data_IF_784625745774
#
_entry.id   IF_784625745774
#
_cell.length_a   1.000
_cell.length_b   1.000
_cell.length_c   1.000
_cell.angle_alpha   90.00
_cell.angle_beta   90.00
_cell.angle_gamma   90.00
#
_symmetry.space_group_name_H-M   'P 1'
#
loop_
_entity.id
_entity.type
_entity.pdbx_description
1 polymer ?
#
# COMPACT_ATOMS: atom_id res chain seq x y z
N UNK A 1 -12.88 -3.62 -6.67
CA UNK A 1 -11.83 -2.96 -6.20
C UNK A 1 -10.63 -2.51 -7.00
N UNK A 2 -10.20 -1.22 -6.18
CA UNK A 2 -8.66 -1.27 -7.01
C UNK A 2 -7.71 -1.79 -6.20
N UNK A 3 -6.70 -2.26 -7.35
CA UNK A 3 -5.46 -2.81 -6.69
C UNK A 3 -4.48 -1.50 -7.06
N UNK A 4 -3.21 -1.53 -5.91
CA UNK A 4 -2.13 -0.63 -6.23
C UNK A 4 -1.94 -0.01 -4.98
N UNK A 5 -0.06 0.15 -4.56
CA UNK A 5 0.43 0.76 -3.88
C UNK A 5 1.66 1.35 -4.15
N UNK A 6 2.34 2.22 -3.23
CA UNK A 6 3.65 2.61 -3.42
C UNK A 6 4.28 3.80 -2.44
N UNK A 7 5.92 3.67 -2.77
CA UNK A 7 5.87 4.91 -1.69
C UNK A 7 6.45 5.96 -2.62
N UNK A 8 6.11 7.60 -1.97
CA UNK A 8 6.16 9.02 -2.36
C UNK A 8 7.37 9.54 -1.25
N UNK A 9 8.25 10.30 -2.34
CA UNK A 9 8.86 11.11 -0.96
C UNK A 9 8.58 12.52 -1.53
N UNK A 10 8.79 13.03 0.12
CA UNK A 10 7.83 14.49 -0.63
C UNK A 10 9.00 15.47 0.56
N UNK A 11 9.18 16.16 -0.48
CA UNK A 11 10.13 17.48 0.20
C UNK A 11 9.70 18.17 0.54
N UNK A 12 10.08 19.00 2.32
CA UNK A 12 9.24 19.98 2.87
C UNK A 12 10.68 20.69 3.54
N UNK A 13 10.78 22.04 3.35
CA UNK A 13 11.88 22.15 3.97
C UNK A 13 13.24 21.84 3.83
N UNK A 14 13.52 21.89 2.55
CA UNK A 14 14.85 21.08 2.25
C UNK A 14 15.19 19.64 3.18
N UNK A 15 13.95 19.00 3.35
CA UNK A 15 14.00 17.45 4.29
C UNK A 15 12.99 16.73 3.22
N UNK A 16 13.91 15.19 3.01
CA UNK A 16 12.83 14.26 2.71
C UNK A 16 12.03 13.33 3.38
N UNK A 17 10.66 13.15 2.94
CA UNK A 17 10.15 12.14 3.74
C UNK A 17 9.09 11.35 2.81
N UNK A 18 9.55 10.25 3.36
CA UNK A 18 8.65 8.61 2.81
C UNK A 18 7.01 8.88 3.25
N UNK A 19 6.13 8.58 2.09
CA UNK A 19 4.88 8.70 2.68
C UNK A 19 4.55 7.06 1.66
N UNK A 20 3.98 6.19 2.22
CA UNK A 20 2.93 4.78 1.59
C UNK A 20 2.18 5.20 1.33
N UNK A 21 1.45 5.05 0.34
CA UNK A 21 0.08 4.83 -0.37
C UNK A 21 -0.15 3.87 -1.15
N UNK A 22 -1.50 3.58 -0.79
CA UNK A 22 -1.99 2.25 -1.53
C UNK A 22 -4.29 2.72 -1.24
N UNK A 23 -4.37 1.59 -2.15
CA UNK A 23 -6.17 1.36 -2.17
C UNK A 23 -6.33 0.43 -0.91
N UNK A 24 -7.02 1.33 0.15
CA UNK A 24 -7.82 0.51 0.98
C UNK A 24 -9.41 0.01 0.02
N UNK A 25 -10.25 -0.94 0.80
CA UNK A 25 -11.47 -1.22 0.98
C UNK A 25 -12.11 -0.16 1.94
N UNK A 26 -13.51 0.24 1.49
CA UNK A 26 -14.01 0.80 2.56
C UNK A 26 -15.27 1.04 1.93
N UNK A 27 -16.51 0.36 2.96
CA UNK A 27 -17.88 -0.25 2.14
C UNK A 27 -17.91 -0.18 1.11
N UNK A 28 -17.68 -0.71 0.04
CA UNK A 28 -17.39 -1.55 -1.27
C UNK A 28 -16.67 -0.21 -2.24
N UNK A 29 -16.21 0.74 -2.05
CA UNK A 29 -15.48 1.60 -2.50
C UNK A 29 -13.96 1.62 -2.26
N UNK A 30 -13.46 1.54 -3.16
CA UNK A 30 -11.60 1.90 -3.23
C UNK A 30 -11.24 3.53 -3.01
N UNK A 31 -10.59 3.75 -1.85
CA UNK A 31 -10.41 4.77 -1.31
C UNK A 31 -8.40 4.93 -1.42
N UNK A 32 -8.03 5.78 -2.47
CA UNK A 32 -7.04 6.12 -1.54
C UNK A 32 -6.28 6.84 -0.67
N UNK A 33 -5.42 6.16 0.21
CA UNK A 33 -4.58 6.53 1.13
C UNK A 33 -3.72 6.82 1.61
N UNK A 34 -2.94 7.72 2.04
CA UNK A 34 -1.69 7.95 2.25
C UNK A 34 -0.86 8.06 4.00
N UNK A 35 0.03 7.35 4.19
CA UNK A 35 0.35 7.29 5.59
C UNK A 35 1.97 7.38 5.54
N UNK A 36 2.33 8.72 6.01
CA UNK A 36 3.90 9.29 6.56
C UNK A 36 3.97 7.88 7.55
N UNK A 37 5.77 8.25 6.53
CA UNK A 37 6.55 6.87 7.04
C UNK A 37 7.47 7.22 8.06
N UNK A 38 8.75 8.28 7.51
CA UNK A 38 9.32 8.57 8.31
C UNK A 38 10.19 9.43 7.29
N UNK A 39 11.36 9.77 7.66
CA UNK A 39 12.58 11.15 6.82
C UNK A 39 13.07 9.91 5.99
N UNK A 40 13.34 10.28 4.58
CA UNK A 40 13.88 9.24 3.68
C UNK A 40 15.35 8.63 3.62
N UNK A 41 16.17 9.76 4.73
CA UNK A 41 17.55 9.53 5.02
C UNK A 41 17.49 7.96 5.93
N UNK A 42 16.56 8.29 6.77
CA UNK A 42 16.61 7.45 7.85
C UNK A 42 16.46 5.95 7.41
N UNK A 43 17.48 4.78 7.86
CA UNK A 43 17.19 3.52 7.98
C UNK A 43 16.23 3.02 7.88
N UNK A 44 15.81 3.29 9.14
CA UNK A 44 14.32 3.11 9.71
C UNK A 44 13.41 3.12 9.43
N UNK A 45 13.15 4.04 8.60
CA UNK A 45 12.18 4.23 7.85
C UNK A 45 12.19 3.69 6.17
N UNK A 46 13.23 3.91 6.22
CA UNK A 46 12.85 2.53 4.62
C UNK A 46 12.53 1.62 4.63
N UNK A 47 13.17 0.68 5.56
CA UNK A 47 13.01 -0.69 6.13
C UNK A 47 11.62 -0.81 6.49
N UNK A 48 11.11 0.03 6.95
CA UNK A 48 9.19 -0.17 7.45
C UNK A 48 8.48 0.60 6.26
N UNK A 49 8.71 1.43 5.32
CA UNK A 49 8.26 1.67 3.89
C UNK A 49 7.82 -0.25 3.46
N UNK A 50 9.46 -0.95 3.10
CA UNK A 50 9.73 -1.99 2.71
C UNK A 50 8.13 -2.98 3.25
N UNK A 51 8.26 -2.73 4.50
CA UNK A 51 7.48 -4.04 5.38
C UNK A 51 6.02 -3.04 5.01
N UNK A 52 5.66 -2.47 5.03
CA UNK A 52 4.43 -1.69 4.87
C UNK A 52 3.80 -2.31 3.08
N UNK A 53 4.72 -2.24 2.13
CA UNK A 53 4.80 -2.57 1.07
C UNK A 53 3.99 -3.94 0.87
N UNK A 54 5.01 -4.66 1.55
CA UNK A 54 5.35 -6.27 1.51
C UNK A 54 3.54 -7.03 1.94
N UNK A 55 3.17 -5.95 3.29
CA UNK A 55 1.75 -6.57 3.86
C UNK A 55 0.74 -6.48 3.11
N UNK A 56 1.07 -5.03 2.28
CA UNK A 56 -0.01 -4.66 1.39
C UNK A 56 -0.04 -5.60 0.30
N UNK A 57 0.82 -6.08 -0.43
CA UNK A 57 0.85 -6.88 -1.27
C UNK A 57 0.36 -8.30 -0.93
N UNK A 58 1.01 -8.86 0.52
CA UNK A 58 0.35 -9.83 0.94
C UNK A 58 -1.02 -10.25 1.38
N UNK A 59 -1.97 -9.06 1.85
CA UNK A 59 -3.47 -8.50 1.54
C UNK A 59 -3.92 -9.04 0.31
N UNK A 60 -3.20 -8.12 -0.79
CA UNK A 60 -4.09 -7.64 -1.59
C UNK A 60 -4.17 -9.60 -2.62
N UNK A 61 -2.91 -10.35 -2.54
CA UNK A 61 -2.67 -11.58 -3.17
C UNK A 61 -4.33 -12.20 -2.61
N UNK A 62 -4.16 -12.25 -1.46
CA UNK A 62 -5.30 -13.19 -0.59
C UNK A 62 -6.69 -12.43 -1.01
N UNK A 63 -6.72 -11.32 -1.57
CA UNK A 63 -8.19 -10.85 -1.82
C UNK A 63 -8.56 -11.17 -3.28
N UNK A 64 -7.26 -11.40 -4.09
CA UNK A 64 -7.44 -11.38 -5.39
C UNK A 64 -7.60 -13.05 -5.45
N UNK A 65 -6.59 -13.98 -4.72
CA UNK A 65 -6.94 -15.26 -4.70
C UNK A 65 -8.58 -16.08 -3.88
N UNK A 66 -8.85 -15.36 -3.41
CA UNK A 66 -10.73 -15.50 -2.74
C UNK A 66 -11.63 -14.95 -4.04
N UNK A 67 -11.35 -13.62 -4.59
CA UNK A 67 -12.25 -13.80 -5.93
C UNK A 67 -11.94 -14.64 -7.54
N UNK A 68 -10.92 -14.96 -7.74
CA UNK A 68 -10.14 -15.92 -8.53
C UNK A 68 -10.61 -17.19 -8.29
N UNK A 69 -11.27 -17.24 -6.99
CA UNK A 69 -11.70 -19.22 -6.23
C UNK A 69 -13.23 -19.00 -7.06
N UNK A 70 -13.82 -17.91 -6.34
CA UNK A 70 -14.95 -17.58 -6.50
C UNK A 70 -15.78 -17.68 -8.09
N UNK A 71 -14.66 -16.95 -9.07
CA UNK A 71 -15.33 -16.85 -10.66
C UNK A 71 -14.82 -18.25 -11.08
N UNK A 72 -14.32 -18.82 -10.64
CA UNK A 72 -13.75 -20.38 -11.27
C UNK A 72 -15.03 -21.10 -10.96
N UNK A 73 -15.50 -21.02 -10.02
CA UNK A 73 -16.76 -21.67 -9.40
C UNK A 73 -18.30 -21.76 -9.88
N UNK A 74 -18.53 -20.54 -10.37
CA UNK A 74 -19.35 -19.43 -11.37
C UNK A 74 -19.60 -19.93 -12.39
N UNK A 75 -17.88 -19.66 -13.11
CA UNK A 75 -17.84 -20.29 -14.77
C UNK A 75 -17.67 -21.74 -14.94
#
# INVERSE_FOLDING_TARGET
MRVGCGLRVRRIDGNEYLYFWHYEQDSGRSRRREDYVGPARDSGSKRDAARKLLAYHRRVRQDLDARIARLERTA
#
